data_IF_893316392922
#
_entry.id   IF_893316392922
#
_cell.length_a   1.000
_cell.length_b   1.000
_cell.length_c   1.000
_cell.angle_alpha   90.00
_cell.angle_beta   90.00
_cell.angle_gamma   90.00
#
_symmetry.space_group_name_H-M   'P 1'
#
loop_
_entity.id
_entity.type
_entity.pdbx_description
1 polymer ?
#
# COMPACT_ATOMS: atom_id res chain seq x y z
N UNK A 1 -0.29 -30.52 23.10
CA UNK A 1 -1.15 -30.02 21.70
C UNK A 1 -0.08 -28.52 21.48
N UNK A 2 -0.26 -28.81 19.86
CA UNK A 2 0.32 -27.25 19.42
C UNK A 2 -0.91 -26.85 19.07
N UNK A 3 -1.35 -25.53 19.41
CA UNK A 3 -2.68 -24.90 18.81
C UNK A 3 -1.80 -24.44 17.37
N UNK A 4 -2.44 -24.94 16.46
CA UNK A 4 -1.96 -24.47 15.27
C UNK A 4 -2.81 -23.27 14.71
N UNK A 5 -1.93 -21.90 15.19
CA UNK A 5 -2.16 -20.67 15.22
C UNK A 5 -2.02 -19.97 14.14
N UNK A 6 -2.54 -19.51 13.32
CA UNK A 6 -2.84 -19.28 12.24
C UNK A 6 -2.75 -17.68 12.04
N UNK A 7 -0.93 -17.61 11.43
CA UNK A 7 -0.63 -16.28 11.96
C UNK A 7 -1.61 -14.67 11.44
N UNK A 8 -2.30 -15.06 11.01
CA UNK A 8 -3.48 -14.23 10.02
C UNK A 8 -4.59 -13.51 11.51
N UNK A 9 -5.08 -14.94 11.98
CA UNK A 9 -5.91 -14.76 13.52
C UNK A 9 -5.33 -14.10 14.34
N UNK A 10 -3.90 -13.81 14.12
CA UNK A 10 -3.53 -12.78 15.38
C UNK A 10 -3.41 -11.54 14.79
N UNK A 11 -3.22 -11.05 13.60
CA UNK A 11 -2.90 -9.64 13.02
C UNK A 11 -4.44 -8.98 12.68
N UNK A 12 -5.03 -9.58 12.55
CA UNK A 12 -7.13 -9.63 11.97
C UNK A 12 -7.69 -9.84 12.49
N UNK A 13 -8.81 -9.51 13.04
CA UNK A 13 -10.18 -9.82 13.30
C UNK A 13 -10.92 -9.92 12.38
N UNK A 14 -12.49 -10.36 12.63
CA UNK A 14 -14.06 -10.09 11.79
C UNK A 14 -14.37 -8.36 11.37
N UNK A 15 -13.79 -7.51 12.06
CA UNK A 15 -14.38 -5.98 12.26
C UNK A 15 -12.91 -5.20 10.62
N UNK A 16 -12.03 -6.01 10.98
CA UNK A 16 -10.96 -5.43 9.72
C UNK A 16 -11.41 -6.19 8.73
N UNK A 17 -11.51 -7.18 8.47
CA UNK A 17 -12.45 -8.08 7.32
C UNK A 17 -13.63 -7.86 6.85
N UNK A 18 -14.52 -7.31 8.00
CA UNK A 18 -15.88 -6.53 7.16
C UNK A 18 -15.74 -5.41 6.54
N UNK A 19 -15.09 -4.09 7.00
CA UNK A 19 -14.23 -2.95 6.74
C UNK A 19 -13.72 -3.14 5.55
N UNK A 20 -12.58 -4.05 5.15
CA UNK A 20 -11.59 -3.98 3.93
C UNK A 20 -12.64 -4.68 2.33
N UNK A 21 -13.76 -5.75 2.97
CA UNK A 21 -14.76 -5.88 2.28
C UNK A 21 -15.51 -4.99 1.87
N UNK A 22 -16.18 -4.31 2.68
CA UNK A 22 -17.14 -3.06 2.20
C UNK A 22 -16.46 -1.68 1.24
N UNK A 23 -15.17 -1.59 1.61
CA UNK A 23 -14.42 -0.62 0.61
C UNK A 23 -13.88 -1.42 -0.97
N UNK A 24 -14.12 -2.86 -0.97
CA UNK A 24 -13.73 -3.41 -1.78
C UNK A 24 -12.87 -4.68 -2.21
N UNK A 25 -12.36 -4.76 -1.37
CA UNK A 25 -11.65 -6.08 -1.26
C UNK A 25 -12.55 -7.20 -1.41
N UNK A 26 -12.07 -8.42 -2.69
CA UNK A 26 -12.48 -9.89 -2.52
C UNK A 26 -12.40 -10.44 -1.18
N UNK A 27 -13.62 -11.28 -0.83
CA UNK A 27 -14.08 -11.82 -0.49
C UNK A 27 -13.40 -13.26 -0.19
N UNK A 28 -11.61 -13.67 0.08
CA UNK A 28 -10.72 -14.72 -0.58
C UNK A 28 -9.80 -14.51 0.79
N UNK A 29 -9.20 -15.56 1.46
CA UNK A 29 -8.13 -15.70 1.89
C UNK A 29 -6.94 -15.00 1.61
N UNK A 30 -6.62 -15.63 0.39
CA UNK A 30 -5.03 -14.89 -0.09
C UNK A 30 -5.58 -13.07 -0.21
N UNK A 31 -6.87 -12.42 -0.18
CA UNK A 31 -6.84 -11.11 -0.35
C UNK A 31 -6.97 -10.73 0.71
N UNK A 32 -7.19 -11.63 1.92
CA UNK A 32 -7.44 -10.91 3.31
C UNK A 32 -5.73 -10.99 3.91
N UNK A 33 -5.14 -12.28 3.80
CA UNK A 33 -3.47 -12.15 3.79
C UNK A 33 -2.72 -10.86 2.74
N UNK A 34 -2.68 -10.28 1.62
CA UNK A 34 -2.72 -9.51 0.96
C UNK A 34 -2.70 -8.28 1.55
N UNK A 35 -3.87 -8.04 2.06
CA UNK A 35 -4.40 -6.48 3.00
C UNK A 35 -3.85 -6.95 3.77
N UNK A 36 -3.80 -7.66 4.84
CA UNK A 36 -3.09 -8.12 6.16
C UNK A 36 -1.21 -7.37 6.00
N UNK A 37 -0.72 -8.03 4.52
CA UNK A 37 0.58 -7.51 4.59
C UNK A 37 1.38 -6.03 3.84
N UNK A 38 0.24 -5.61 3.55
CA UNK A 38 -0.13 -3.91 2.70
C UNK A 38 0.04 -3.01 4.10
N UNK A 39 -0.82 -3.49 4.97
CA UNK A 39 -1.94 -2.57 5.98
C UNK A 39 -0.14 -2.58 7.37
N UNK A 40 0.60 -4.57 7.43
CA UNK A 40 1.50 -4.34 8.48
C UNK A 40 2.49 -4.15 7.77
N UNK A 41 3.67 -4.19 6.63
CA UNK A 41 4.45 -4.02 6.10
C UNK A 41 5.43 -3.01 6.47
N UNK A 42 6.61 -3.46 7.16
CA UNK A 42 7.89 -2.44 7.37
C UNK A 42 8.18 -1.43 5.96
N UNK A 43 8.68 -2.75 4.84
CA UNK A 43 8.36 -1.70 3.77
C UNK A 43 7.40 -1.35 2.94
N UNK A 44 7.69 -0.24 2.09
CA UNK A 44 6.71 -0.48 1.26
C UNK A 44 6.33 -1.41 0.35
N UNK A 45 5.49 -1.32 0.15
CA UNK A 45 4.46 -2.05 -0.21
C UNK A 45 4.81 -2.10 -1.85
N UNK A 46 5.10 -3.33 -2.76
CA UNK A 46 4.99 -3.27 -4.16
C UNK A 46 3.71 -4.21 -4.74
N UNK A 47 2.76 -3.20 -4.91
CA UNK A 47 1.25 -4.88 -5.30
C UNK A 47 1.51 -4.95 -6.80
N UNK A 48 1.10 -6.03 -7.30
CA UNK A 48 1.11 -6.49 -8.91
C UNK A 48 -0.22 -6.60 -8.48
N UNK A 49 -1.29 -5.62 -9.47
CA UNK A 49 -2.52 -6.08 -9.42
C UNK A 49 -3.11 -5.69 -11.22
N UNK A 50 -2.94 -7.08 -11.79
CA UNK A 50 -3.58 -6.52 -13.18
C UNK A 50 -4.67 -6.32 -13.58
N UNK A 51 -5.81 -6.47 -12.12
CA UNK A 51 -6.96 -6.18 -12.18
C UNK A 51 -7.49 -4.88 -12.04
N UNK A 52 -6.64 -4.23 -11.79
CA UNK A 52 -7.04 -3.15 -10.91
C UNK A 52 -8.20 -3.19 -9.23
N UNK A 53 -7.81 -4.22 -9.32
CA UNK A 53 -9.04 -4.59 -7.66
C UNK A 53 -8.17 -4.16 -6.56
N UNK A 54 -6.88 -4.20 -6.26
CA UNK A 54 -6.20 -3.71 -5.00
C UNK A 54 -6.32 -2.01 -4.96
N UNK A 55 -6.25 -1.97 -6.47
CA UNK A 55 -5.90 -0.07 -6.65
C UNK A 55 -6.96 0.23 -6.18
N UNK A 56 -8.20 0.07 -6.77
CA UNK A 56 -9.58 0.04 -6.41
C UNK A 56 -9.64 0.14 -4.58
N UNK A 57 -9.34 -0.77 -3.98
CA UNK A 57 -9.06 -0.83 -2.46
C UNK A 57 -8.12 0.21 -1.35
N UNK A 58 -7.28 -0.07 -2.23
CA UNK A 58 -6.49 1.24 -1.45
C UNK A 58 -7.09 3.12 -1.68
N UNK A 59 -7.70 2.72 -2.87
CA UNK A 59 -8.14 4.03 -2.94
C UNK A 59 -9.70 4.77 -2.10
N UNK A 60 -10.06 3.53 -1.67
CA UNK A 60 -10.98 3.50 -0.53
C UNK A 60 -10.77 3.58 0.61
N UNK A 61 -9.57 2.80 0.71
CA UNK A 61 -9.02 2.98 2.43
C UNK A 61 -8.46 4.36 2.62
N UNK A 62 -8.12 5.04 1.75
CA UNK A 62 -7.36 6.18 1.97
C UNK A 62 -7.84 7.29 1.84
N UNK A 63 -8.59 7.45 1.63
CA UNK A 63 -10.06 8.69 0.67
C UNK A 63 -9.09 9.80 0.97
N UNK A 64 -8.69 10.77 2.45
CA UNK A 64 -8.67 12.30 2.64
C UNK A 64 -6.81 12.56 2.65
N UNK A 65 -5.95 11.18 2.41
CA UNK A 65 -5.23 11.95 2.45
C UNK A 65 -4.15 11.11 1.37
N UNK A 66 -4.70 10.78 0.42
CA UNK A 66 -4.63 9.37 -0.83
C UNK A 66 -3.81 10.66 -1.99
N UNK A 67 -2.72 10.96 -2.47
CA UNK A 67 -2.21 11.40 -2.85
C UNK A 67 -1.53 10.24 -4.48
N UNK A 68 -2.44 10.36 -5.27
CA UNK A 68 -1.92 9.54 -6.58
C UNK A 68 -1.38 9.71 -7.39
N UNK A 69 -0.13 9.14 -7.87
CA UNK A 69 0.92 9.62 -9.15
C UNK A 69 1.11 8.73 -9.84
N UNK A 70 1.06 9.25 -11.10
CA UNK A 70 1.65 8.02 -12.25
C UNK A 70 3.16 8.46 -12.28
N UNK A 71 4.09 7.09 -12.47
CA UNK A 71 5.60 6.76 -12.55
C UNK A 71 6.19 7.98 -13.69
N UNK A 72 7.23 8.68 -13.62
CA UNK A 72 7.77 9.38 -14.58
C UNK A 72 6.83 10.75 -15.28
N UNK A 73 5.46 11.01 -14.54
CA UNK A 73 4.63 11.82 -15.39
C UNK A 73 5.49 13.15 -15.01
N UNK A 74 4.82 14.38 -15.40
CA UNK A 74 5.33 15.89 -15.84
C UNK A 74 4.97 16.32 -14.07
N UNK A 75 5.99 16.65 -13.29
CA UNK A 75 5.96 17.19 -12.00
C UNK A 75 5.55 16.09 -11.06
N UNK A 76 6.01 14.94 -11.52
CA UNK A 76 5.87 13.63 -10.44
C UNK A 76 6.77 13.96 -9.18
N UNK A 77 8.19 14.26 -8.90
CA UNK A 77 9.03 14.50 -8.64
C UNK A 77 8.67 15.49 -7.33
N UNK A 78 8.15 16.83 -7.54
CA UNK A 78 7.67 18.16 -7.16
C UNK A 78 6.44 17.87 -6.27
N UNK A 79 5.87 16.50 -6.43
CA UNK A 79 4.47 16.25 -5.76
C UNK A 79 4.98 14.84 -5.21
N UNK A 80 5.70 14.24 -5.50
CA UNK A 80 5.96 13.31 -4.14
C UNK A 80 6.79 13.91 -3.05
N UNK A 81 7.31 15.03 -3.37
CA UNK A 81 8.55 16.03 -2.61
C UNK A 81 7.33 16.29 -1.25
N UNK A 82 6.31 17.42 -2.51
CA UNK A 82 5.00 17.76 -1.50
C UNK A 82 4.34 17.03 -0.68
N UNK A 83 3.92 15.92 -1.12
CA UNK A 83 3.16 14.72 -0.10
C UNK A 83 3.99 14.14 0.73
N UNK A 84 5.15 13.62 0.84
CA UNK A 84 6.27 13.52 1.50
C UNK A 84 6.52 14.73 2.72
N UNK A 85 6.53 15.59 2.41
CA UNK A 85 6.46 16.83 3.48
C UNK A 85 5.29 17.48 4.35
N UNK A 86 4.26 16.62 3.43
CA UNK A 86 3.26 17.30 4.42
C UNK A 86 2.44 15.86 5.46
N UNK A 87 3.32 14.55 5.18
CA UNK A 87 2.57 13.07 5.88
C UNK A 87 1.41 13.02 4.78
N UNK A 88 1.12 12.95 4.03
CA UNK A 88 0.28 12.41 2.93
C UNK A 88 0.15 11.01 2.22
N UNK A 89 -0.24 10.06 2.21
CA UNK A 89 -0.16 8.94 2.11
C UNK A 89 -0.01 8.61 0.33
N UNK A 90 1.28 8.09 -0.32
CA UNK A 90 1.78 8.97 -1.02
C UNK A 90 1.07 7.03 -2.40
N UNK A 91 0.05 7.37 -3.60
CA UNK A 91 0.07 6.25 -4.14
C UNK A 91 0.91 6.38 -5.84
N UNK A 92 1.87 5.64 -6.02
CA UNK A 92 2.51 5.38 -7.03
C UNK A 92 1.70 4.13 -8.51
N UNK A 93 1.44 4.99 -8.99
CA UNK A 93 0.68 4.03 -9.93
C UNK A 93 1.88 4.08 -11.24
N UNK A 94 1.76 2.78 -12.02
CA UNK A 94 2.35 2.30 -13.17
C UNK A 94 3.73 2.32 -13.45
N UNK A 95 4.30 1.64 -12.21
CA UNK A 95 6.20 1.52 -12.25
C UNK A 95 6.49 1.03 -12.76
N UNK A 96 7.88 1.34 -13.60
CA UNK A 96 8.54 0.32 -14.28
C UNK A 96 9.63 -0.69 -13.92
N UNK A 97 9.75 -1.63 -14.23
CA UNK A 97 11.07 -2.60 -13.48
C UNK A 97 12.36 -1.69 -13.19
N UNK A 98 12.67 -0.94 -13.53
CA UNK A 98 13.67 0.04 -13.15
C UNK A 98 13.39 1.39 -12.46
N UNK A 99 13.53 1.81 -11.81
CA UNK A 99 12.96 2.79 -10.87
C UNK A 99 14.00 3.89 -10.44
N UNK A 100 13.99 5.40 -10.93
CA UNK A 100 14.63 6.39 -10.60
C UNK A 100 15.50 6.19 -9.09
N UNK A 101 17.14 6.41 -8.89
CA UNK A 101 17.72 6.05 -7.79
C UNK A 101 17.57 7.39 -7.14
N UNK A 102 17.17 8.73 -7.73
CA UNK A 102 16.60 9.24 -6.73
C UNK A 102 15.50 9.45 -5.62
N UNK A 103 14.66 8.44 -6.06
CA UNK A 103 13.59 7.69 -5.02
C UNK A 103 14.12 6.95 -3.96
N UNK A 104 15.17 6.47 -4.34
CA UNK A 104 16.22 5.79 -3.20
C UNK A 104 15.83 5.54 -1.48
N UNK A 105 16.51 6.98 -1.10
CA UNK A 105 16.18 7.45 -0.14
C UNK A 105 14.76 7.25 0.60
N UNK A 106 13.98 7.48 0.19
CA UNK A 106 12.68 7.64 0.44
C UNK A 106 12.25 5.99 0.54
N UNK A 107 12.43 5.11 -0.67
CA UNK A 107 12.02 3.66 -0.76
C UNK A 107 12.62 2.84 0.27
N UNK A 108 14.22 3.25 0.74
CA UNK A 108 14.83 2.96 1.96
C UNK A 108 14.22 3.18 3.14
N UNK A 109 13.74 4.34 3.44
CA UNK A 109 13.69 5.17 4.66
C UNK A 109 14.75 5.21 5.35
N UNK A 110 15.68 6.09 4.32
CA UNK A 110 17.52 6.74 4.72
C UNK A 110 16.82 7.96 5.13
N UNK A 111 16.19 7.91 6.23
CA UNK A 111 16.31 9.30 7.56
C UNK A 111 17.53 9.72 7.99
N UNK A 112 18.04 10.58 7.37
CA UNK A 112 19.40 11.69 8.06
C UNK A 112 18.78 12.22 9.42
N UNK A 113 19.28 11.74 10.42
CA UNK A 113 19.14 12.46 11.54
C UNK A 113 19.87 13.32 11.80
#
# INVERSE_FOLDING_TARGET
MRVDLQPLSIMIDDADIAEWMNQGLPADQTSYENAAILIYCLRWPLMVDPQGQGLRWIKNLFTDKLVTLRYNSKGYLDRVEAAVRRGDTLLLECIEENIDSILEPIINRNLIR
#
